data_IF_316778924499
#
_entry.id   IF_316778924499
#
_cell.length_a   1.000
_cell.length_b   1.000
_cell.length_c   1.000
_cell.angle_alpha   90.00
_cell.angle_beta   90.00
_cell.angle_gamma   90.00
#
_symmetry.space_group_name_H-M   'P 1'
#
loop_
_entity.id
_entity.type
_entity.pdbx_description
1 polymer ?
#
# COMPACT_ATOMS: atom_id res chain seq x y z
N UNK A 1 -17.31 6.06 -9.39
CA UNK A 1 -17.10 6.19 -11.24
C UNK A 1 -16.30 7.35 -11.22
N UNK A 2 -17.31 8.64 -10.38
CA UNK A 2 -17.31 9.89 -11.50
C UNK A 2 -16.02 10.93 -10.57
N UNK A 3 -14.86 9.73 -9.91
CA UNK A 3 -13.86 10.72 -9.72
C UNK A 3 -12.34 10.67 -10.17
N UNK A 4 -12.65 10.19 -11.61
CA UNK A 4 -11.78 9.72 -12.73
C UNK A 4 -11.65 10.94 -13.91
N UNK A 5 -10.89 11.02 -14.11
CA UNK A 5 -10.43 11.34 -15.97
C UNK A 5 -11.35 10.43 -17.08
N UNK A 6 -11.69 10.86 -18.07
CA UNK A 6 -12.39 10.01 -19.08
C UNK A 6 -11.34 9.13 -19.46
N UNK A 7 -10.14 9.49 -20.01
CA UNK A 7 -9.39 9.04 -20.47
C UNK A 7 -8.32 8.41 -19.73
N UNK A 8 -8.59 8.42 -18.31
CA UNK A 8 -8.17 6.76 -17.46
C UNK A 8 -9.03 5.55 -17.51
N UNK A 9 -10.42 6.07 -17.10
CA UNK A 9 -11.37 5.17 -17.05
C UNK A 9 -11.31 4.12 -18.47
N UNK A 10 -11.06 4.80 -19.55
CA UNK A 10 -10.93 3.92 -21.06
C UNK A 10 -9.57 2.90 -20.86
N UNK A 11 -8.99 3.37 -20.23
CA UNK A 11 -7.82 2.41 -20.25
C UNK A 11 -8.15 0.92 -19.92
N UNK A 12 -7.62 -0.16 -20.67
CA UNK A 12 -7.46 -1.81 -20.62
C UNK A 12 -7.16 -1.76 -19.09
N UNK A 13 -5.98 -1.25 -17.93
CA UNK A 13 -5.59 -1.03 -17.04
C UNK A 13 -6.61 -0.82 -16.07
N UNK A 14 -6.75 -0.03 -16.22
CA UNK A 14 -8.32 0.86 -14.72
C UNK A 14 -9.40 -0.28 -14.96
N UNK A 15 -10.15 -0.72 -16.46
CA UNK A 15 -10.91 -1.71 -16.68
C UNK A 15 -11.11 -3.05 -15.72
N UNK A 16 -9.79 -3.57 -15.86
CA UNK A 16 -9.05 -4.64 -15.45
C UNK A 16 -9.29 -4.86 -13.85
N UNK A 17 -8.77 -3.84 -13.29
CA UNK A 17 -8.64 -3.70 -11.92
C UNK A 17 -10.10 -3.24 -11.24
N UNK A 18 -10.57 -2.70 -12.41
CA UNK A 18 -11.91 -2.21 -11.66
C UNK A 18 -13.34 -3.09 -11.54
N UNK A 19 -12.91 -4.30 -12.93
CA UNK A 19 -13.57 -5.15 -12.62
C UNK A 19 -13.63 -6.39 -11.39
N UNK A 20 -11.90 -6.19 -11.15
CA UNK A 20 -11.71 -7.05 -10.11
C UNK A 20 -12.90 -6.73 -9.28
N UNK A 21 -12.84 -5.92 -8.49
CA UNK A 21 -13.55 -5.01 -7.13
C UNK A 21 -15.46 -5.22 -7.65
N UNK A 22 -15.64 -5.28 -8.96
CA UNK A 22 -16.99 -4.87 -9.45
C UNK A 22 -17.95 -6.09 -9.24
N UNK A 23 -17.14 -7.62 -9.97
CA UNK A 23 -17.65 -8.48 -10.24
C UNK A 23 -17.24 -9.74 -8.64
N UNK A 24 -17.89 -10.60 -7.91
CA UNK A 24 -17.72 -11.26 -7.01
C UNK A 24 -17.00 -12.23 -7.84
N UNK A 25 -16.93 -13.07 -8.85
CA UNK A 25 -16.48 -13.90 -9.11
C UNK A 25 -15.12 -13.61 -10.07
N UNK A 26 -14.60 -12.39 -10.23
CA UNK A 26 -13.40 -11.83 -10.42
C UNK A 26 -12.32 -12.38 -9.69
N UNK A 27 -11.17 -12.73 -10.38
CA UNK A 27 -9.96 -13.07 -9.55
C UNK A 27 -8.80 -12.36 -10.38
N UNK A 28 -7.94 -12.10 -9.27
CA UNK A 28 -6.41 -11.52 -9.35
C UNK A 28 -6.21 -12.33 -10.79
N UNK A 29 -6.08 -13.64 -10.64
CA UNK A 29 -5.50 -14.50 -12.25
C UNK A 29 -5.99 -13.66 -13.32
N UNK A 30 -7.51 -14.29 -13.44
CA UNK A 30 -8.15 -13.12 -14.76
C UNK A 30 -7.54 -12.12 -14.54
N UNK A 31 -7.62 -11.26 -14.19
CA UNK A 31 -7.20 -9.52 -14.09
C UNK A 31 -5.87 -9.39 -13.94
N UNK A 32 -5.10 -10.60 -13.65
CA UNK A 32 -3.23 -10.28 -14.61
C UNK A 32 -3.19 -10.69 -15.76
N UNK A 33 -4.15 -11.84 -16.59
CA UNK A 33 -4.16 -12.18 -17.85
C UNK A 33 -4.60 -11.06 -18.62
N UNK A 34 -5.52 -10.69 -17.97
CA UNK A 34 -5.71 -9.39 -19.14
C UNK A 34 -5.11 -8.51 -19.23
N UNK A 35 -4.62 -7.45 -18.02
CA UNK A 35 -3.18 -6.84 -18.50
C UNK A 35 -2.28 -7.25 -19.51
N UNK A 36 -1.71 -8.44 -18.77
CA UNK A 36 -0.60 -9.66 -19.74
C UNK A 36 -0.93 -9.41 -21.23
N UNK A 37 -2.38 -9.58 -21.49
CA UNK A 37 -2.67 -9.40 -22.79
C UNK A 37 -2.95 -8.51 -23.44
N UNK A 38 -3.35 -7.04 -22.93
CA UNK A 38 -3.54 -5.71 -22.99
C UNK A 38 -1.69 -4.93 -23.77
N UNK A 39 -0.80 -5.55 -23.00
CA UNK A 39 0.20 -5.10 -23.07
C UNK A 39 1.11 -6.07 -24.16
N UNK A 40 0.62 -7.28 -24.67
CA UNK A 40 0.97 -7.71 -26.15
C UNK A 40 0.26 -7.65 -27.11
N UNK A 41 -1.02 -6.91 -27.03
CA UNK A 41 -1.68 -6.29 -27.63
C UNK A 41 -1.27 -5.05 -28.34
N UNK A 42 -0.54 -4.24 -27.40
CA UNK A 42 -0.18 -3.05 -27.54
C UNK A 42 1.35 -3.41 -28.66
N UNK A 43 2.15 -3.92 -28.20
CA UNK A 43 2.94 -4.25 -28.76
C UNK A 43 2.73 -4.93 -30.20
N UNK A 44 2.03 -5.71 -30.08
CA UNK A 44 1.18 -6.10 -31.73
C UNK A 44 1.25 -4.89 -32.44
N UNK A 45 1.03 -3.83 -32.12
CA UNK A 45 0.42 -2.77 -32.86
C UNK A 45 1.43 -2.13 -33.63
N UNK A 46 2.31 -2.26 -32.93
CA UNK A 46 3.66 -1.64 -33.59
C UNK A 46 4.07 -0.17 -33.68
N UNK A 47 2.55 0.57 -33.02
CA UNK A 47 2.55 2.41 -32.83
C UNK A 47 3.81 2.86 -32.06
N UNK A 48 3.40 2.44 -31.16
CA UNK A 48 5.45 3.05 -30.06
C UNK A 48 6.23 1.96 -29.95
N UNK A 49 7.55 2.77 -29.24
CA UNK A 49 8.50 1.86 -29.12
C UNK A 49 8.30 0.79 -27.74
N UNK A 50 8.65 -0.63 -27.87
CA UNK A 50 8.49 -1.37 -26.82
C UNK A 50 8.41 -1.08 -25.42
N UNK A 51 9.79 -0.27 -25.57
CA UNK A 51 10.26 0.39 -23.95
C UNK A 51 8.84 1.43 -23.40
N UNK A 52 8.31 2.15 -24.06
CA UNK A 52 7.13 3.42 -24.03
C UNK A 52 5.83 2.52 -23.94
N UNK A 53 5.81 1.59 -24.51
CA UNK A 53 4.32 0.91 -24.24
C UNK A 53 4.55 -0.01 -22.50
N UNK A 54 5.81 -1.02 -22.61
CA UNK A 54 6.00 -1.11 -20.76
C UNK A 54 6.26 -0.35 -19.87
N UNK A 55 6.59 1.00 -20.27
CA UNK A 55 6.99 2.11 -19.22
C UNK A 55 5.08 2.66 -19.34
N UNK A 56 4.76 3.16 -19.82
CA UNK A 56 3.25 3.76 -19.62
C UNK A 56 2.04 2.27 -19.47
N UNK A 57 2.30 1.30 -19.63
CA UNK A 57 1.41 0.29 -19.04
C UNK A 57 1.97 0.08 -17.68
N UNK A 58 2.96 0.06 -17.29
CA UNK A 58 3.45 0.31 -16.01
C UNK A 58 2.40 0.68 -15.29
N UNK A 59 2.91 2.16 -15.93
CA UNK A 59 2.67 3.61 -15.02
C UNK A 59 0.78 3.44 -14.97
N UNK A 60 0.31 3.05 -16.23
CA UNK A 60 -1.57 3.20 -15.74
C UNK A 60 -1.77 1.94 -14.67
N UNK A 61 -1.09 0.85 -14.77
CA UNK A 61 -1.67 0.16 -13.88
C UNK A 61 -1.17 0.18 -12.69
N UNK A 62 -0.48 0.56 -12.14
CA UNK A 62 -0.23 1.29 -10.97
C UNK A 62 -0.40 2.35 -10.70
N UNK A 63 -1.17 3.71 -11.63
CA UNK A 63 -2.15 4.69 -11.00
C UNK A 63 -3.12 4.07 -11.27
N UNK A 64 -3.82 3.37 -11.98
CA UNK A 64 -5.03 2.76 -11.36
C UNK A 64 -5.40 2.10 -10.36
N UNK A 65 -4.34 1.09 -9.92
CA UNK A 65 -4.67 0.13 -8.78
C UNK A 65 -4.40 1.57 -7.55
N UNK A 66 -3.52 2.56 -7.22
CA UNK A 66 -3.84 3.18 -5.95
C UNK A 66 -4.87 4.20 -6.44
N UNK A 67 -5.33 4.77 -7.26
CA UNK A 67 -6.34 5.38 -7.17
C UNK A 67 -7.92 4.62 -6.46
N UNK A 68 -7.93 3.27 -6.94
CA UNK A 68 -9.19 2.10 -6.85
C UNK A 68 -8.64 1.89 -5.90
N UNK A 69 -8.01 1.46 -4.83
CA UNK A 69 -7.42 1.33 -3.40
C UNK A 69 -8.24 2.13 -2.58
N UNK A 70 -7.54 3.83 -3.06
CA UNK A 70 -8.06 4.59 -2.25
C UNK A 70 -9.18 4.57 -1.53
N UNK A 71 -10.67 4.32 -3.05
CA UNK A 71 -12.07 4.81 -2.96
C UNK A 71 -12.78 3.18 -2.31
N UNK A 72 -11.36 2.18 -2.47
CA UNK A 72 -11.96 1.13 -1.76
C UNK A 72 -12.00 1.14 -0.24
N UNK A 73 -13.18 0.36 0.47
CA UNK A 73 -13.18 -0.08 2.11
C UNK A 73 -12.11 -0.79 2.15
N UNK A 74 -10.93 -0.26 3.37
CA UNK A 74 -10.52 -1.80 3.71
C UNK A 74 -10.27 -3.29 3.23
N UNK A 75 -11.47 -3.61 4.41
CA UNK A 75 -11.97 -4.95 4.37
C UNK A 75 -12.44 -5.15 2.55
N UNK A 76 -12.60 -4.43 1.54
CA UNK A 76 -12.69 -4.87 0.28
C UNK A 76 -11.53 -5.04 -0.71
N UNK A 77 -10.56 -4.60 0.18
CA UNK A 77 -9.35 -4.44 -1.22
C UNK A 77 -8.53 -5.72 -1.03
N UNK A 78 -8.71 -6.45 -0.13
CA UNK A 78 -8.44 -7.82 -0.37
C UNK A 78 -7.82 -8.47 -1.88
N UNK A 79 -8.69 -8.36 -2.74
CA UNK A 79 -8.33 -8.94 -3.93
C UNK A 79 -7.36 -8.31 -4.49
N UNK A 80 -7.59 -6.60 -4.32
CA UNK A 80 -6.22 -5.80 -4.72
C UNK A 80 -5.03 -6.50 -4.46
N UNK A 81 -4.66 -6.84 -2.92
CA UNK A 81 -3.80 -7.41 -2.28
C UNK A 81 -3.04 -8.76 -3.40
N UNK A 82 -4.25 -9.51 -3.88
CA UNK A 82 -3.89 -10.78 -3.92
C UNK A 82 -3.15 -10.78 -5.52
N UNK A 83 -4.02 -9.51 -6.14
CA UNK A 83 -3.83 -9.14 -7.59
C UNK A 83 -1.91 -9.11 -7.72
N UNK A 84 -2.00 -7.90 -6.90
CA UNK A 84 -0.13 -7.42 -6.48
C UNK A 84 0.30 -8.39 -6.65
N UNK A 85 -0.04 -9.14 -5.29
CA UNK A 85 1.52 -10.22 -5.10
C UNK A 85 1.31 -11.14 -6.36
N UNK A 86 -0.10 -11.42 -7.19
CA UNK A 86 0.54 -12.55 -8.35
C UNK A 86 1.47 -11.79 -9.06
N UNK A 87 1.08 -10.44 -9.47
CA UNK A 87 1.18 -9.81 -10.60
C UNK A 87 3.41 -9.59 -10.15
N UNK A 88 3.63 -9.40 -8.97
CA UNK A 88 4.95 -9.25 -8.61
C UNK A 88 5.80 -10.71 -8.90
N UNK A 89 5.01 -12.14 -8.91
CA UNK A 89 5.39 -12.99 -8.74
C UNK A 89 5.73 -13.61 -10.68
N UNK A 90 5.38 -12.98 -11.69
CA UNK A 90 4.99 -13.15 -12.65
C UNK A 90 5.96 -11.93 -13.61
N UNK A 91 7.37 -13.20 -14.32
CA UNK A 91 8.06 -12.54 -14.83
C UNK A 91 7.93 -12.61 -16.06
N UNK A 92 7.99 -11.48 -16.70
CA UNK A 92 7.91 -11.17 -18.33
C UNK A 92 9.54 -11.17 -19.47
N UNK A 93 9.38 -11.77 -20.43
CA UNK A 93 10.42 -11.76 -21.00
C UNK A 93 10.31 -11.42 -22.46
N UNK A 94 11.13 -10.17 -22.58
CA UNK A 94 10.70 -10.01 -24.45
C UNK A 94 11.49 -11.14 -25.80
N UNK A 95 10.03 -11.32 -26.18
CA UNK A 95 10.19 -12.64 -26.81
C UNK A 95 11.05 -12.89 -28.68
N UNK A 96 11.73 -11.20 -28.18
CA UNK A 96 12.43 -10.79 -29.47
C UNK A 96 14.15 -10.84 -28.84
N UNK A 97 14.50 -10.20 -27.91
CA UNK A 97 15.84 -10.12 -26.95
C UNK A 97 16.42 -11.56 -26.10
N UNK A 98 15.42 -11.77 -25.60
CA UNK A 98 14.98 -13.11 -24.42
C UNK A 98 15.62 -11.82 -23.24
N UNK A 99 15.44 -10.70 -23.03
CA UNK A 99 15.83 -9.98 -21.78
C UNK A 99 14.70 -9.74 -21.02
N UNK A 100 14.55 -9.13 -19.57
CA UNK A 100 13.64 -9.25 -18.95
C UNK A 100 13.02 -7.44 -19.21
N UNK A 101 12.24 -7.08 -19.42
CA UNK A 101 11.34 -5.52 -19.82
C UNK A 101 11.63 -4.71 -18.99
N UNK A 102 11.91 -3.27 -18.68
CA UNK A 102 12.13 -2.54 -17.59
C UNK A 102 11.38 -1.01 -17.94
N UNK A 103 10.64 -0.92 -16.85
CA UNK A 103 10.06 0.45 -16.62
C UNK A 103 11.19 0.92 -15.58
N UNK A 104 11.61 2.35 -15.64
CA UNK A 104 12.14 3.23 -14.50
C UNK A 104 13.06 2.34 -14.00
N UNK A 105 14.24 1.91 -14.62
CA UNK A 105 15.23 0.82 -14.67
C UNK A 105 14.88 -0.59 -13.17
N UNK A 106 13.55 -0.31 -13.22
CA UNK A 106 13.03 -1.62 -12.74
C UNK A 106 12.46 -2.73 -13.06
N UNK A 107 12.64 -3.92 -13.23
CA UNK A 107 12.30 -5.65 -13.93
C UNK A 107 10.13 -5.06 -13.75
N UNK A 108 10.19 -5.19 -14.84
CA UNK A 108 8.52 -5.16 -15.42
C UNK A 108 8.07 -6.40 -14.64
N UNK A 109 6.70 -5.27 -13.44
CA UNK A 109 6.13 -6.20 -12.68
C UNK A 109 6.57 -6.68 -11.10
N UNK A 110 7.99 -7.51 -11.71
CA UNK A 110 8.22 -7.94 -10.50
C UNK A 110 9.24 -7.04 -9.27
N UNK A 111 9.37 -5.87 -9.77
CA UNK A 111 9.99 -4.93 -8.98
C UNK A 111 9.04 -3.68 -8.72
N UNK A 112 7.37 -4.07 -9.38
CA UNK A 112 6.48 -2.87 -9.20
C UNK A 112 7.04 -1.89 -9.48
N UNK A 113 7.27 -1.07 -10.86
CA UNK A 113 7.95 -0.46 -11.01
C UNK A 113 6.62 0.81 -10.98
N UNK A 114 6.56 1.97 -10.42
CA UNK A 114 5.78 2.71 -9.90
C UNK A 114 5.02 2.88 -8.80
N UNK A 115 4.47 1.77 -8.74
CA UNK A 115 4.29 1.38 -7.36
C UNK A 115 4.23 2.15 -5.57
N UNK A 116 5.75 2.27 -5.12
CA UNK A 116 6.43 2.79 -4.33
C UNK A 116 6.08 4.61 -4.68
N UNK A 117 5.98 4.97 -5.85
CA UNK A 117 6.19 6.04 -6.35
C UNK A 117 5.01 6.93 -5.89
N UNK A 118 3.94 6.05 -6.21
CA UNK A 118 2.28 7.04 -6.30
C UNK A 118 2.28 6.67 -5.05
N UNK A 119 2.63 5.56 -4.35
CA UNK A 119 2.00 5.92 -2.64
C UNK A 119 2.96 6.55 -1.88
N UNK A 120 3.98 7.05 -2.56
CA UNK A 120 4.78 7.89 -1.84
C UNK A 120 4.43 9.22 -2.16
N UNK A 121 3.94 9.56 -3.39
CA UNK A 121 3.50 11.08 -3.76
C UNK A 121 2.37 11.15 -3.52
N UNK A 122 1.87 10.28 -2.66
CA UNK A 122 -0.01 10.42 -2.04
C UNK A 122 -0.18 10.40 -0.59
N UNK A 123 1.20 10.06 -0.23
CA UNK A 123 1.12 10.06 1.40
C UNK A 123 1.17 10.92 2.11
N UNK A 124 1.11 12.27 1.98
CA UNK A 124 1.09 13.45 2.26
C UNK A 124 -0.23 13.68 3.17
N UNK A 125 -0.60 13.92 4.31
CA UNK A 125 -1.67 14.57 4.77
C UNK A 125 -1.80 15.74 5.39
N UNK A 126 -2.47 16.72 5.11
CA UNK A 126 -2.11 17.88 6.32
C UNK A 126 -3.43 17.95 7.10
N UNK A 127 -2.64 18.13 8.11
CA UNK A 127 -3.82 17.86 9.73
C UNK A 127 -4.11 18.57 10.17
N UNK A 128 -3.58 19.99 10.00
CA UNK A 128 -3.66 21.60 10.49
C UNK A 128 -5.03 22.19 9.46
N UNK A 129 -5.78 21.32 8.82
CA UNK A 129 -6.85 21.98 8.05
C UNK A 129 -8.03 20.87 8.62
N UNK A 130 -9.31 21.25 8.41
CA UNK A 130 -10.05 20.13 8.22
C UNK A 130 -10.70 19.99 6.88
N UNK A 131 -10.52 18.37 6.90
CA UNK A 131 -10.43 17.84 5.83
C UNK A 131 -12.06 17.06 5.53
N UNK A 132 -12.20 17.16 3.97
CA UNK A 132 -13.82 16.42 4.23
C UNK A 132 -13.49 15.18 4.39
N UNK A 133 -14.63 14.71 5.08
CA UNK A 133 -14.97 13.06 5.16
C UNK A 133 -14.46 12.19 4.09
N UNK A 134 -14.85 12.30 3.21
CA UNK A 134 -14.52 11.85 1.98
C UNK A 134 -12.67 11.56 1.40
N UNK A 135 -12.26 12.89 1.78
CA UNK A 135 -10.33 12.76 1.54
C UNK A 135 -9.95 11.64 3.00
N UNK A 136 -10.37 12.40 4.20
CA UNK A 136 -9.80 11.12 4.77
C UNK A 136 -10.15 10.00 4.92
N UNK A 137 -11.49 9.68 4.27
CA UNK A 137 -11.51 8.01 4.17
C UNK A 137 -10.68 7.19 3.03
N UNK A 138 -10.60 8.46 1.85
CA UNK A 138 -9.77 7.86 0.74
C UNK A 138 -8.15 8.09 1.56
N UNK A 139 -7.44 8.35 2.25
CA UNK A 139 -6.55 8.57 3.07
C UNK A 139 -6.39 7.44 3.78
N UNK A 140 -7.45 7.02 4.32
CA UNK A 140 -7.45 5.67 5.46
C UNK A 140 -7.18 4.67 4.93
N UNK A 141 -8.76 4.42 3.85
CA UNK A 141 -7.75 3.09 2.64
C UNK A 141 -6.55 3.28 1.99
N UNK A 142 -6.52 4.43 1.94
CA UNK A 142 -4.71 4.12 1.19
C UNK A 142 -3.58 3.32 2.31
N UNK A 143 -3.42 4.37 3.14
CA UNK A 143 -2.92 3.08 4.73
C UNK A 143 -2.76 2.15 4.58
N UNK A 144 -4.88 1.59 4.88
CA UNK A 144 -5.02 0.42 5.21
C UNK A 144 -4.32 -0.70 4.13
N UNK A 145 -4.93 0.05 2.45
CA UNK A 145 -3.95 -0.89 1.45
C UNK A 145 -2.18 -1.38 1.55
N UNK A 146 -1.51 -0.07 2.07
CA UNK A 146 -0.13 -0.49 2.19
C UNK A 146 0.09 -0.83 3.29
N UNK A 147 -0.51 -0.94 4.46
CA UNK A 147 -0.27 -1.90 5.18
C UNK A 147 -0.76 -3.73 4.94
N UNK A 148 -1.97 -3.54 4.34
CA UNK A 148 -1.93 -4.89 3.67
C UNK A 148 -1.28 -5.86 2.97
N UNK A 149 -0.45 -4.22 1.87
CA UNK A 149 0.90 -4.95 0.78
C UNK A 149 2.04 -5.43 1.75
N UNK A 150 2.09 -4.53 2.90
CA UNK A 150 3.01 -4.69 3.48
C UNK A 150 3.22 -6.07 4.61
N UNK A 151 2.00 -6.73 5.06
CA UNK A 151 1.89 -8.15 5.13
C UNK A 151 1.81 -8.81 4.51
N UNK A 152 1.60 -8.83 3.48
CA UNK A 152 1.60 -9.64 2.47
C UNK A 152 2.99 -9.81 1.51
N UNK A 153 3.84 -9.17 2.08
CA UNK A 153 5.31 -8.99 1.27
C UNK A 153 6.31 -10.38 2.13
N UNK A 154 7.11 -10.86 1.01
CA UNK A 154 7.44 -11.94 1.46
C UNK A 154 8.77 -11.55 2.22
N UNK A 155 9.54 -11.30 2.40
CA UNK A 155 10.64 -10.63 3.69
C UNK A 155 10.45 -9.07 4.08
N UNK A 156 11.59 -8.69 4.74
CA UNK A 156 11.79 -7.27 5.26
C UNK A 156 12.05 -6.41 4.05
N UNK A 157 11.86 -5.18 3.69
CA UNK A 157 12.38 -4.92 2.40
C UNK A 157 12.33 -5.53 1.14
N UNK A 158 11.38 -6.08 0.90
CA UNK A 158 10.70 -6.77 -0.48
C UNK A 158 9.53 -5.43 -1.12
N UNK A 159 9.43 -5.69 -2.43
CA UNK A 159 8.78 -4.50 -3.14
C UNK A 159 7.47 -4.30 -2.98
N UNK A 160 6.96 -5.32 -2.15
CA UNK A 160 5.74 -4.70 -1.55
C UNK A 160 5.51 -4.62 0.06
N UNK A 161 7.14 -3.92 0.49
CA UNK A 161 7.34 -3.58 2.04
C UNK A 161 7.17 -2.18 2.38
N UNK A 162 6.19 -1.70 2.20
CA UNK A 162 5.85 0.21 2.43
C UNK A 162 5.71 -0.16 4.04
N UNK A 163 6.25 -1.01 5.35
CA UNK A 163 6.47 -0.30 6.54
C UNK A 163 7.52 0.76 6.87
N UNK A 164 8.07 1.63 5.54
CA UNK A 164 7.86 3.32 6.34
C UNK A 164 6.86 4.03 6.39
N UNK A 165 6.35 3.98 5.81
CA UNK A 165 4.82 4.50 6.04
C UNK A 165 4.17 4.46 7.15
N UNK A 166 4.22 3.00 7.33
CA UNK A 166 3.89 3.06 8.73
C UNK A 166 4.61 3.42 10.10
N UNK A 167 6.06 3.16 9.99
CA UNK A 167 6.80 4.45 10.48
C UNK A 167 6.69 5.46 10.77
N UNK A 168 6.01 6.39 9.42
CA UNK A 168 6.11 7.98 9.45
C UNK A 168 4.10 8.06 10.08
N UNK A 169 3.88 7.25 10.07
CA UNK A 169 2.34 7.38 10.67
C UNK A 169 1.97 7.30 12.19
N UNK A 170 3.17 6.98 12.90
CA UNK A 170 3.23 6.29 13.92
C UNK A 170 3.79 7.33 14.95
N UNK A 171 5.03 7.93 14.12
CA UNK A 171 6.21 8.90 14.65
C UNK A 171 4.89 10.27 14.80
N UNK A 172 3.97 10.46 13.74
CA UNK A 172 3.41 11.50 13.35
C UNK A 172 1.62 11.41 14.64
N UNK A 173 1.30 10.10 14.70
CA UNK A 173 0.38 9.71 15.59
C UNK A 173 0.55 9.69 17.19
N UNK A 174 1.85 9.48 17.59
CA UNK A 174 2.70 8.94 18.49
C UNK A 174 3.27 9.65 19.60
N UNK A 175 4.49 10.52 18.80
CA UNK A 175 5.68 10.72 19.08
C UNK A 175 5.61 12.50 18.77
N UNK A 176 5.05 13.22 18.05
CA UNK A 176 4.32 14.38 17.58
C UNK A 176 3.00 14.96 18.51
N UNK A 177 2.33 15.38 17.02
CA UNK A 177 0.80 15.75 17.91
C UNK A 177 0.27 14.21 17.95
N UNK A 178 -1.38 14.66 18.47
CA UNK A 178 -2.01 13.16 18.53
C UNK A 178 -3.47 13.66 17.90
N UNK A 179 -3.12 13.98 16.42
CA UNK A 179 -4.40 14.25 15.38
C UNK A 179 -5.53 12.61 15.56
N UNK A 180 -6.55 12.87 15.68
CA UNK A 180 -7.11 11.52 15.94
C UNK A 180 -6.98 11.00 14.09
N UNK A 181 -7.35 11.59 13.44
CA UNK A 181 -7.08 10.94 11.97
C UNK A 181 -5.79 9.80 11.82
N UNK A 182 -4.28 10.54 12.54
CA UNK A 182 -3.53 9.95 12.50
C UNK A 182 -3.05 8.38 13.80
N UNK A 183 -3.97 8.77 14.50
CA UNK A 183 -4.37 7.81 15.65
C UNK A 183 -5.15 6.59 15.11
N UNK A 184 -6.33 7.02 14.36
CA UNK A 184 -6.92 6.03 13.35
C UNK A 184 -5.73 5.41 12.23
N UNK A 185 -5.52 6.17 11.78
CA UNK A 185 -4.51 5.54 10.91
C UNK A 185 -3.40 4.74 11.19
N UNK A 186 -2.72 4.89 12.16
CA UNK A 186 -1.94 4.08 13.35
C UNK A 186 -2.59 2.83 13.54
N UNK A 187 -4.13 2.90 14.01
CA UNK A 187 -4.53 1.96 14.49
C UNK A 187 -4.90 0.85 13.04
N UNK A 188 -4.65 1.16 11.70
CA UNK A 188 -4.76 0.03 10.44
C UNK A 188 -3.70 -0.36 10.25
N UNK A 189 -2.69 0.64 10.43
CA UNK A 189 -1.30 0.05 10.25
C UNK A 189 -1.02 -1.82 11.49
N UNK A 190 -1.17 -1.24 12.90
CA UNK A 190 -1.49 -2.46 13.47
C UNK A 190 -1.94 -3.44 13.30
N UNK A 191 -3.23 -3.39 12.63
CA UNK A 191 -4.87 -3.95 12.42
C UNK A 191 -4.19 -5.32 11.08
N UNK A 192 -3.97 -4.27 10.16
CA UNK A 192 -3.40 -5.11 8.63
C UNK A 192 -1.95 -5.36 8.76
N UNK A 193 -0.97 -4.92 9.57
CA UNK A 193 0.44 -5.17 9.56
C UNK A 193 1.16 -5.35 10.60
N UNK A 194 0.39 -5.91 11.66
CA UNK A 194 0.94 -5.79 13.00
C UNK A 194 2.27 -6.95 13.27
N UNK A 195 2.07 -8.38 12.48
CA UNK A 195 3.14 -9.03 13.16
C UNK A 195 4.70 -8.35 11.67
N UNK A 196 4.42 -7.84 10.66
CA UNK A 196 5.59 -7.42 10.03
C UNK A 196 6.26 -6.21 10.88
N UNK A 197 5.45 -5.35 11.09
CA UNK A 197 5.56 -4.00 12.23
C UNK A 197 6.40 -4.78 13.34
N UNK A 198 5.79 -5.73 14.03
CA UNK A 198 6.98 -6.22 15.61
C UNK A 198 8.12 -6.92 15.07
N UNK A 199 8.45 -7.26 13.77
CA UNK A 199 9.03 -8.25 12.95
C UNK A 199 10.24 -6.81 13.04
N UNK A 200 9.77 -5.76 12.63
CA UNK A 200 10.70 -4.71 12.28
C UNK A 200 11.49 -4.07 13.41
N UNK A 201 10.46 -4.09 14.66
CA UNK A 201 10.78 -3.39 15.58
C UNK A 201 11.84 -4.80 16.18
N UNK A 202 12.04 -5.77 15.97
CA UNK A 202 12.72 -6.75 16.67
C UNK A 202 14.50 -6.78 15.50
N UNK A 203 14.07 -6.72 14.69
CA UNK A 203 15.15 -6.54 13.27
C UNK A 203 15.67 -5.33 13.93
N UNK A 204 15.33 -4.32 14.33
CA UNK A 204 15.38 -2.64 14.76
C UNK A 204 16.05 -2.17 13.13
N UNK A 205 15.02 -1.93 12.80
CA UNK A 205 15.11 -1.81 11.00
C UNK A 205 15.75 -0.39 11.16
N UNK A 206 16.35 0.29 9.95
CA UNK A 206 16.44 1.23 10.10
C UNK A 206 16.11 1.66 8.59
N UNK A 207 15.61 3.10 8.28
CA UNK A 207 15.43 4.00 7.10
C UNK A 207 15.71 5.15 7.20
N UNK A 208 16.76 5.60 5.67
CA UNK A 208 17.33 6.36 5.83
C UNK A 208 19.14 6.06 5.40
N UNK A 209 19.43 7.49 4.75
CA UNK A 209 20.94 7.20 4.33
C UNK A 209 21.87 6.82 6.28
N UNK A 210 23.27 6.97 6.05
CA UNK A 210 23.86 7.28 7.44
C UNK A 210 23.71 8.50 8.10
N UNK A 211 23.97 9.29 7.41
CA UNK A 211 23.79 10.70 8.00
C UNK A 211 22.72 11.19 8.02
N UNK A 212 21.53 10.52 7.46
CA UNK A 212 20.03 11.40 8.41
C UNK A 212 19.71 11.26 10.32
N UNK A 213 20.35 12.37 10.63
CA UNK A 213 20.04 12.80 11.69
C UNK A 213 18.84 13.24 12.33
N UNK A 214 18.12 12.68 13.47
CA UNK A 214 18.20 11.36 13.89
C UNK A 214 17.84 10.08 12.91
N UNK A 215 18.72 9.13 13.03
CA UNK A 215 17.90 7.74 12.29
C UNK A 215 16.57 7.14 13.13
N UNK A 216 15.85 7.32 11.74
CA UNK A 216 14.49 7.35 11.66
C UNK A 216 14.42 5.60 11.55
N UNK A 217 13.86 4.22 12.89
CA UNK A 217 14.09 2.96 12.73
C UNK A 217 12.63 2.71 13.93
N UNK A 218 12.35 1.95 13.58
CA UNK A 218 12.15 0.44 14.35
C UNK A 218 12.27 0.21 15.85
N UNK A 219 12.26 -0.04 16.99
CA UNK A 219 12.66 -0.91 17.98
C UNK A 219 11.55 -0.67 18.52
N UNK A 220 11.79 -1.83 19.97
CA UNK A 220 11.45 -2.33 20.99
C UNK A 220 10.81 -1.37 21.88
N UNK A 221 11.56 -0.29 22.11
CA UNK A 221 10.92 0.88 22.80
C UNK A 221 9.85 2.10 22.11
N UNK A 222 10.04 2.66 21.05
CA UNK A 222 8.72 2.89 20.14
C UNK A 222 7.74 1.72 20.41
N UNK A 223 8.05 0.71 20.02
CA UNK A 223 6.75 -0.41 20.01
C UNK A 223 5.87 0.27 21.33
N UNK A 224 7.00 0.00 22.52
CA UNK A 224 5.98 0.04 23.66
C UNK A 224 4.89 1.57 23.97
N UNK A 225 6.26 1.92 23.86
CA UNK A 225 5.39 3.54 23.28
C UNK A 225 4.31 3.53 22.81
N UNK A 226 4.29 3.27 21.55
CA UNK A 226 2.99 3.07 20.27
C UNK A 226 2.12 2.68 21.26
N UNK A 227 2.29 1.80 22.12
CA UNK A 227 1.33 0.51 22.55
C UNK A 227 0.58 1.17 23.63
N UNK A 228 1.37 1.91 24.56
CA UNK A 228 0.70 2.74 25.12
C UNK A 228 -0.08 3.95 24.78
N UNK A 229 0.24 4.51 23.93
CA UNK A 229 -0.31 5.81 23.24
C UNK A 229 -1.86 5.41 22.71
N UNK A 230 -2.11 4.43 21.85
CA UNK A 230 -2.94 3.98 21.68
C UNK A 230 -3.90 3.24 22.75
N UNK A 231 -3.28 3.06 23.60
CA UNK A 231 -4.20 2.67 25.32
C UNK A 231 -4.97 3.98 25.19
N UNK A 232 -4.08 5.08 25.36
CA UNK A 232 -4.34 6.36 26.17
C UNK A 232 -5.74 6.80 24.98
N UNK A 233 -5.40 6.62 24.06
CA UNK A 233 -6.07 7.35 22.87
C UNK A 233 -7.56 6.44 23.14
N UNK A 234 -8.28 5.81 24.07
CA UNK A 234 -9.49 5.28 24.06
C UNK A 234 -9.89 6.30 25.11
N UNK A 235 -9.67 7.63 25.61
CA UNK A 235 -9.55 8.93 26.75
C UNK A 235 -10.04 9.48 25.67
N UNK A 236 -9.69 9.43 24.46
CA UNK A 236 -9.75 11.27 24.15
C UNK A 236 -10.54 11.16 22.67
N UNK A 237 -10.06 9.80 21.90
CA UNK A 237 -11.36 9.77 20.61
C UNK A 237 -12.36 8.86 21.02
N UNK A 238 -13.50 9.37 21.77
CA UNK A 238 -14.99 8.91 22.13
C UNK A 238 -15.98 8.38 20.50
N UNK A 239 -15.46 8.25 19.46
CA UNK A 239 -16.28 8.16 18.43
C UNK A 239 -16.68 6.52 18.58
N UNK A 240 -17.78 5.79 17.93
CA UNK A 240 -17.88 4.42 18.33
C UNK A 240 -16.63 3.74 17.15
N UNK A 241 -16.45 4.35 16.34
CA UNK A 241 -15.62 3.97 15.19
C UNK A 241 -14.40 3.78 15.60
N UNK A 242 -13.83 5.00 16.02
CA UNK A 242 -12.18 4.91 16.28
C UNK A 242 -12.43 4.35 17.96
N UNK A 243 -13.28 3.86 18.68
CA UNK A 243 -13.16 2.82 19.64
C UNK A 243 -12.88 1.62 19.49
N UNK A 244 -13.63 1.43 18.03
CA UNK A 244 -13.89 0.08 17.56
C UNK A 244 -12.31 -0.19 16.90
N UNK A 245 -12.00 1.09 16.14
CA UNK A 245 -10.36 0.41 15.82
C UNK A 245 -9.05 0.37 16.07
N UNK A 246 -9.17 0.85 17.72
CA UNK A 246 -8.06 1.24 18.71
C UNK A 246 -8.38 -0.25 19.59
N UNK A 247 -9.64 -0.82 20.31
CA UNK A 247 -10.25 -2.46 20.35
C UNK A 247 -9.10 -3.18 19.46
N UNK A 248 -9.55 -3.01 18.23
CA UNK A 248 -8.66 -4.04 17.33
C UNK A 248 -7.21 -4.14 17.23
N UNK A 249 -6.88 -2.84 17.37
CA UNK A 249 -5.38 -2.33 17.03
C UNK A 249 -4.60 -3.63 18.61
N UNK A 250 -5.15 -2.81 19.90
CA UNK A 250 -4.79 -3.40 21.06
C UNK A 250 -4.89 -4.89 20.74
N UNK A 251 -5.39 -5.55 20.28
CA UNK A 251 -6.12 -6.81 20.22
C UNK A 251 -4.70 -7.83 19.21
N UNK A 252 -4.45 -7.02 18.23
CA UNK A 252 -3.57 -7.32 17.51
C UNK A 252 -2.16 -6.84 17.57
N UNK A 253 -1.84 -6.09 18.37
CA UNK A 253 -0.77 -5.85 19.24
C UNK A 253 -0.22 -6.80 20.20
N UNK A 254 -1.34 -7.02 21.08
CA UNK A 254 -1.26 -8.67 22.20
C UNK A 254 -0.78 -9.94 21.57
N UNK A 255 -1.79 -9.70 20.17
CA UNK A 255 -1.47 -11.47 19.78
C UNK A 255 -0.12 -11.46 19.17
N UNK A 256 0.79 -10.41 18.48
CA UNK A 256 1.82 -10.58 17.73
C UNK A 256 3.23 -10.30 18.92
N UNK A 257 2.68 -9.69 20.27
CA UNK A 257 3.65 -9.36 21.09
C UNK A 257 3.53 -10.91 21.99
N UNK A 258 2.50 -12.34 22.02
CA UNK A 258 2.35 -13.28 22.49
C UNK A 258 3.08 -14.63 21.38
N UNK A 259 3.39 -14.27 20.03
CA UNK A 259 4.04 -15.30 19.11
C UNK A 259 5.49 -15.13 19.33
N UNK A 260 6.05 -13.90 19.57
CA UNK A 260 7.27 -13.75 19.55
C UNK A 260 8.39 -13.77 20.63
N UNK A 261 7.93 -14.99 21.43
CA UNK A 261 8.27 -15.95 22.82
C UNK A 261 8.30 -17.26 22.47
#
# INVERSE_FOLDING_TARGET
MDDFGPDLIARPEFQAVNRLLESPDASAAETLQQLLQAREDLQRSQKEPRAKIDGNHAWFTMLSLVEIASLTPAAKQTKLVEFVSQLQKTPVTDPTTGETPTAIDLNLWTDLPYLRVYLGDRFSFNYSRQNPPSQIEEWENRNAFMAQLTAAADHLGHAMDFSIYGLYTFEKAFEEDQPAEAVRTACLWFIFAGERLWENCQARRVFGDEDDTPRRGFDLERWQLWKERVSAAKLVLTEVDSQELIAKAMAEIGKVEAQGI
#
